data_IF_278897027166
#
_entry.id   IF_278897027166
#
_cell.length_a   1.000
_cell.length_b   1.000
_cell.length_c   1.000
_cell.angle_alpha   90.00
_cell.angle_beta   90.00
_cell.angle_gamma   90.00
#
_symmetry.space_group_name_H-M   'P 1'
#
loop_
_entity.id
_entity.type
_entity.pdbx_description
1 polymer ?
#
# COMPACT_ATOMS: atom_id res chain seq x y z
N UNK A 1 -5.98 -9.35 2.00
CA UNK A 1 -6.38 -8.27 2.44
C UNK A 1 -7.40 -8.44 2.99
N UNK A 2 -8.09 -7.68 4.11
CA UNK A 2 -9.35 -7.70 4.80
C UNK A 2 -9.58 -6.81 5.64
N UNK A 3 -10.27 -5.41 5.38
CA UNK A 3 -10.99 -4.61 6.81
C UNK A 3 -11.15 -4.61 7.89
N UNK A 4 -11.84 -6.25 8.12
CA UNK A 4 -12.70 -6.81 8.82
C UNK A 4 -11.37 -6.70 10.43
N UNK A 5 -11.53 -6.31 11.34
CA UNK A 5 -10.88 -6.50 12.69
C UNK A 5 -10.71 -7.95 12.92
N UNK A 6 -9.64 -8.44 13.82
CA UNK A 6 -9.50 -9.85 13.65
C UNK A 6 -10.32 -10.35 15.40
N UNK A 7 -11.36 -9.57 15.68
CA UNK A 7 -12.17 -9.61 16.78
C UNK A 7 -13.45 -9.83 16.10
N UNK A 8 -13.71 -9.58 14.58
CA UNK A 8 -15.13 -9.66 13.61
C UNK A 8 -14.75 -10.92 12.67
N UNK A 9 -13.80 -12.02 13.13
CA UNK A 9 -13.56 -12.95 12.39
C UNK A 9 -14.12 -14.28 12.90
N UNK A 10 -14.74 -13.78 13.93
CA UNK A 10 -15.59 -15.02 15.06
C UNK A 10 -16.77 -15.40 14.02
N UNK A 11 -16.54 -17.18 13.79
CA UNK A 11 -17.25 -17.63 13.04
C UNK A 11 -17.68 -17.68 11.70
N UNK A 12 -16.13 -16.95 11.33
CA UNK A 12 -16.19 -17.01 9.61
C UNK A 12 -15.08 -17.49 9.33
N UNK A 13 -15.10 -17.86 7.86
CA UNK A 13 -13.73 -18.47 7.38
C UNK A 13 -12.45 -18.13 7.59
N UNK A 14 -12.07 -16.69 7.57
CA UNK A 14 -11.08 -16.25 8.11
C UNK A 14 -10.34 -16.88 9.54
N UNK A 15 -11.66 -16.88 10.81
CA UNK A 15 -11.09 -17.49 12.30
C UNK A 15 -10.87 -19.04 11.86
N UNK A 16 -11.14 -19.88 10.65
CA UNK A 16 -10.71 -21.04 10.62
C UNK A 16 -9.59 -21.22 10.28
N UNK A 17 -8.93 -20.35 9.05
CA UNK A 17 -8.04 -19.94 8.50
C UNK A 17 -6.76 -20.01 9.66
N UNK A 18 -7.23 -19.10 10.55
CA UNK A 18 -6.56 -18.72 11.85
C UNK A 18 -5.58 -19.50 12.58
N UNK A 19 -7.18 -20.97 13.09
CA UNK A 19 -7.09 -21.63 13.88
C UNK A 19 -5.82 -22.62 13.35
N UNK A 20 -6.11 -22.76 12.09
CA UNK A 20 -5.34 -23.80 11.16
C UNK A 20 -3.62 -23.38 11.24
N UNK A 21 -3.06 -23.27 11.74
CA UNK A 21 -1.42 -22.57 12.36
C UNK A 21 -0.85 -23.58 11.43
N UNK A 22 -0.97 -24.91 11.45
CA UNK A 22 -0.34 -25.82 10.97
C UNK A 22 -0.49 -25.59 9.24
N UNK A 23 -1.43 -25.38 8.52
CA UNK A 23 -1.40 -25.54 6.87
C UNK A 23 -1.38 -23.82 6.53
N UNK A 24 -1.63 -22.97 7.66
CA UNK A 24 -1.53 -21.28 6.99
C UNK A 24 -0.82 -20.61 8.09
N UNK A 25 -0.17 -19.82 7.58
CA UNK A 25 0.18 -18.62 8.32
C UNK A 25 0.08 -17.54 7.94
N UNK A 26 -0.98 -16.39 9.03
CA UNK A 26 -1.39 -15.01 8.83
C UNK A 26 0.23 -14.34 9.24
N UNK A 27 -0.46 -13.45 8.21
CA UNK A 27 0.64 -11.74 8.66
C UNK A 27 -0.67 -10.42 8.94
N UNK A 28 -0.42 -9.38 9.37
CA UNK A 28 -1.11 -8.72 9.54
C UNK A 28 0.05 -7.49 9.01
N UNK A 29 0.14 -6.48 8.35
CA UNK A 29 0.44 -5.43 8.21
C UNK A 29 -0.53 -4.12 8.99
N UNK A 30 0.38 -2.96 9.75
CA UNK A 30 -0.53 -1.88 9.87
C UNK A 30 0.35 -0.65 9.58
N UNK A 31 -0.88 0.24 9.72
CA UNK A 31 0.50 1.61 9.25
C UNK A 31 1.46 2.20 10.34
N UNK A 32 1.46 1.53 10.76
CA UNK A 32 2.31 1.87 12.39
C UNK A 32 3.79 0.79 12.13
N UNK A 33 4.14 -0.18 11.26
CA UNK A 33 4.53 -1.22 11.13
C UNK A 33 5.99 -0.77 10.56
N UNK A 34 7.07 -0.74 10.90
CA UNK A 34 8.44 0.28 10.39
C UNK A 34 8.26 0.30 9.25
N UNK A 35 8.18 -0.88 8.07
CA UNK A 35 8.37 -1.31 7.03
C UNK A 35 6.91 0.03 6.24
N UNK A 36 5.79 -0.35 6.78
CA UNK A 36 5.44 0.84 6.18
C UNK A 36 5.57 2.34 6.21
N UNK A 37 5.78 2.45 7.43
CA UNK A 37 6.36 3.57 7.92
C UNK A 37 7.64 4.15 7.23
N UNK A 38 8.91 3.40 6.74
CA UNK A 38 9.91 3.45 6.21
C UNK A 38 9.85 3.76 4.58
N UNK A 39 8.68 2.93 4.07
CA UNK A 39 8.40 3.33 2.92
C UNK A 39 7.48 4.79 3.04
N UNK A 40 6.99 5.05 3.25
CA UNK A 40 6.24 6.12 3.23
C UNK A 40 7.06 7.28 3.69
N UNK A 41 8.10 7.04 4.47
CA UNK A 41 9.35 8.56 4.70
C UNK A 41 10.00 8.40 2.97
N UNK A 42 10.18 6.87 2.71
CA UNK A 42 11.03 7.10 1.23
C UNK A 42 10.22 7.70 -0.09
N UNK A 43 8.96 7.56 0.25
CA UNK A 43 7.96 7.61 -0.99
C UNK A 43 7.97 9.54 -0.56
N UNK A 44 7.64 9.55 0.41
CA UNK A 44 7.98 11.45 0.93
C UNK A 44 9.33 12.00 0.23
N UNK A 45 10.18 11.28 0.34
CA UNK A 45 11.75 11.88 0.56
C UNK A 45 12.07 11.62 -1.39
N UNK A 46 11.83 10.88 -2.38
CA UNK A 46 12.18 10.83 -3.76
C UNK A 46 10.95 11.94 -3.81
N UNK A 47 9.66 11.55 -3.62
CA UNK A 47 8.91 13.23 -4.35
C UNK A 47 9.64 14.53 -3.93
N UNK A 48 10.02 15.18 -3.11
CA UNK A 48 10.12 16.06 -2.42
C UNK A 48 11.82 16.31 -3.62
N UNK A 49 12.06 15.16 -3.73
CA UNK A 49 13.66 14.81 -4.87
C UNK A 49 13.26 15.58 -6.09
N UNK A 50 12.28 15.09 -6.46
CA UNK A 50 11.51 15.39 -7.89
C UNK A 50 11.03 16.70 -7.97
N UNK A 51 10.46 17.26 -6.71
CA UNK A 51 9.69 18.69 -7.18
C UNK A 51 11.43 19.64 -6.88
N UNK A 52 12.73 18.76 -6.74
CA UNK A 52 13.55 19.81 -6.13
C UNK A 52 14.61 19.81 -7.71
N UNK A 53 14.19 18.29 -8.73
CA UNK A 53 15.05 18.80 -9.36
C UNK A 53 14.24 19.65 -11.05
N UNK A 54 13.56 19.97 -10.79
CA UNK A 54 12.72 20.43 -11.97
C UNK A 54 12.30 22.23 -11.66
N UNK A 55 13.43 22.99 -10.76
CA UNK A 55 13.31 24.46 -10.83
C UNK A 55 14.64 24.98 -11.24
N UNK A 56 14.57 25.79 -11.62
CA UNK A 56 15.67 26.69 -12.17
C UNK A 56 16.29 27.60 -10.79
N UNK A 57 17.37 27.26 -10.12
CA UNK A 57 17.60 27.59 -9.13
C UNK A 57 17.96 29.48 -9.25
N UNK A 58 16.78 30.04 -9.19
CA UNK A 58 16.70 31.61 -8.99
C UNK A 58 16.59 31.89 -7.94
N UNK A 59 17.61 32.42 -7.33
CA UNK A 59 17.29 33.41 -6.31
C UNK A 59 16.67 34.28 -6.53
N UNK A 60 15.55 34.61 -5.68
CA UNK A 60 15.48 35.87 -5.13
C UNK A 60 14.11 35.99 -4.41
N UNK A 61 14.44 36.55 -3.22
CA UNK A 61 13.15 36.13 -2.02
C UNK A 61 11.91 37.26 -2.57
N UNK A 62 11.16 35.71 -1.80
CA UNK A 62 9.45 36.36 -1.43
C UNK A 62 9.43 35.71 -0.25
N UNK A 63 8.93 35.92 0.62
CA UNK A 63 8.52 35.30 1.91
C UNK A 63 6.79 34.97 1.32
N UNK A 64 6.32 33.81 0.86
CA UNK A 64 5.46 33.29 0.17
C UNK A 64 5.08 31.94 1.29
N UNK A 65 4.42 32.29 2.23
CA UNK A 65 3.78 30.72 2.65
C UNK A 65 2.95 30.42 1.61
N UNK A 66 3.96 28.94 1.28
CA UNK A 66 3.59 28.08 0.34
C UNK A 66 2.31 27.21 1.70
N UNK A 67 1.47 27.34 1.25
CA UNK A 67 0.23 26.55 1.78
C UNK A 67 0.88 25.17 1.01
N UNK A 68 1.24 24.51 2.10
CA UNK A 68 1.93 23.18 1.52
C UNK A 68 0.88 22.25 0.82
N UNK A 69 0.93 22.15 -0.90
CA UNK A 69 -0.53 21.90 -0.96
C UNK A 69 -0.26 20.20 -0.94
N UNK A 70 -1.53 19.97 0.49
CA UNK A 70 -1.45 18.39 1.03
C UNK A 70 -1.15 17.11 -0.52
N UNK A 71 0.37 17.10 -0.35
CA UNK A 71 0.72 15.64 -0.64
C UNK A 71 -0.30 14.77 -0.79
N UNK A 72 -1.25 14.42 -1.19
CA UNK A 72 -2.25 12.93 -1.22
C UNK A 72 -0.63 12.05 -1.60
N UNK A 73 -0.36 11.34 -0.74
CA UNK A 73 0.60 10.12 -0.79
C UNK A 73 -0.66 9.17 -1.05
N UNK A 74 -0.40 8.27 -2.25
CA UNK A 74 -1.17 6.90 -2.07
C UNK A 74 -1.40 6.70 -0.50
N UNK A 75 -2.29 6.02 -0.11
CA UNK A 75 -2.45 4.75 1.50
C UNK A 75 -1.30 4.11 1.21
N UNK A 76 -0.24 4.12 1.53
CA UNK A 76 0.88 2.94 1.45
C UNK A 76 0.80 1.80 1.63
N UNK A 77 0.01 1.80 2.93
CA UNK A 77 -0.61 0.58 3.33
C UNK A 77 -1.14 -0.53 2.26
N UNK A 78 -2.41 0.50 1.84
CA UNK A 78 -3.22 -0.23 0.45
C UNK A 78 -2.21 -0.31 -0.72
N UNK A 79 -1.28 0.17 -0.91
CA UNK A 79 -0.25 -0.29 -2.00
C UNK A 79 0.50 -1.05 -2.02
N UNK A 80 0.89 -1.61 -0.36
CA UNK A 80 2.08 -2.13 -0.21
C UNK A 80 0.97 -3.88 -0.29
N UNK A 81 -0.52 -3.94 0.16
CA UNK A 81 -1.19 -4.63 0.14
C UNK A 81 -1.58 -5.47 -1.18
N UNK A 82 -2.52 -4.52 -2.08
CA UNK A 82 -2.38 -4.68 -3.12
C UNK A 82 -1.11 -5.52 -4.14
N UNK A 83 -0.22 -5.02 -3.63
CA UNK A 83 1.01 -5.17 -4.29
C UNK A 83 1.32 -7.00 -3.99
N UNK A 84 1.43 -7.16 -2.73
CA UNK A 84 1.61 -8.21 -2.04
C UNK A 84 0.46 -9.37 -2.62
N UNK A 85 -0.78 -8.86 -2.85
CA UNK A 85 -2.03 -9.77 -3.73
C UNK A 85 -1.77 -9.76 -5.18
N UNK A 86 -1.21 -8.88 -5.27
CA UNK A 86 -0.77 -9.48 -7.10
C UNK A 86 0.52 -10.14 -7.25
N UNK A 87 1.42 -10.32 -6.33
CA UNK A 87 2.35 -11.45 -6.22
C UNK A 87 1.69 -12.69 -5.89
N UNK A 88 0.94 -12.99 -5.70
CA UNK A 88 0.47 -14.33 -5.30
C UNK A 88 0.50 -15.36 -6.41
N UNK A 89 1.48 -15.86 -6.26
CA UNK A 89 1.86 -17.58 -6.89
C UNK A 89 0.64 -18.05 -7.16
N UNK A 90 -0.17 -18.68 -5.96
CA UNK A 90 -1.25 -19.02 -6.18
C UNK A 90 -2.18 -19.02 -6.76
N UNK A 91 -2.67 -17.32 -6.99
CA UNK A 91 -3.68 -16.61 -7.58
C UNK A 91 -4.44 -15.87 -6.95
N UNK A 92 -5.27 -14.75 -6.98
CA UNK A 92 -5.87 -13.95 -6.53
C UNK A 92 -7.49 -14.02 -6.80
N UNK A 93 -8.41 -13.69 -5.71
CA UNK A 93 -9.46 -13.98 -5.90
C UNK A 93 -10.29 -12.47 -4.89
N UNK A 94 -10.67 -11.52 -5.74
CA UNK A 94 -10.98 -10.41 -5.65
C UNK A 94 -13.19 -10.03 -5.19
N UNK A 95 -12.78 -8.93 -4.73
CA UNK A 95 -14.63 -9.30 -4.46
C UNK A 95 -15.19 -8.21 -5.82
N UNK A 96 -16.16 -8.83 -6.44
CA UNK A 96 -16.49 -8.74 -7.56
C UNK A 96 -17.07 -6.85 -7.51
N UNK A 97 -16.64 -5.80 -8.81
CA UNK A 97 -16.89 -4.72 -8.54
C UNK A 97 -16.35 -3.64 -7.48
N UNK A 98 -15.26 -4.14 -6.83
CA UNK A 98 -14.50 -3.97 -6.45
C UNK A 98 -13.28 -3.00 -6.71
N UNK A 99 -12.79 -1.77 -7.29
CA UNK A 99 -11.73 -1.04 -7.90
C UNK A 99 -10.21 -1.48 -6.84
N UNK A 100 -10.33 -1.74 -6.08
CA UNK A 100 -9.52 -2.54 -5.23
C UNK A 100 -8.39 -4.09 -6.17
N UNK A 101 -9.78 -4.85 -6.38
CA UNK A 101 -9.68 -6.03 -6.76
C UNK A 101 -9.27 -6.13 -8.28
N UNK A 102 -9.79 -5.05 -8.60
CA UNK A 102 -9.44 -4.62 -10.52
C UNK A 102 -8.00 -3.70 -10.31
N UNK A 103 -7.41 -2.97 -9.47
CA UNK A 103 -6.13 -2.79 -9.56
C UNK A 103 -5.27 -4.13 -9.28
N UNK A 104 -5.27 -4.48 -8.33
CA UNK A 104 -5.02 -6.00 -8.15
C UNK A 104 -4.46 -7.01 -9.41
N UNK A 105 -5.87 -6.93 -10.32
CA UNK A 105 -5.80 -7.80 -11.19
C UNK A 105 -5.03 -7.03 -12.41
N UNK A 106 -5.07 -5.72 -12.97
CA UNK A 106 -4.04 -5.03 -13.70
C UNK A 106 -2.80 -4.93 -13.47
N UNK A 107 -2.45 -5.23 -12.10
CA UNK A 107 -1.12 -5.20 -11.40
C UNK A 107 -0.18 -6.62 -11.64
N UNK A 108 -1.38 -7.73 -11.93
CA UNK A 108 -1.51 -9.11 -11.88
C UNK A 108 -0.69 -9.82 -13.92
N UNK A 109 -1.87 -8.67 -14.50
CA UNK A 109 -1.62 -8.83 -16.07
C UNK A 109 -0.35 -7.94 -16.66
N UNK A 110 0.15 -6.92 -15.78
CA UNK A 110 0.92 -5.96 -15.91
C UNK A 110 2.68 -6.40 -15.46
N UNK A 111 2.19 -7.70 -14.83
CA UNK A 111 3.74 -8.64 -14.18
C UNK A 111 4.76 -7.71 -12.99
N UNK A 112 3.45 -6.72 -12.13
CA UNK A 112 4.21 -5.91 -11.19
C UNK A 112 5.08 -6.52 -10.19
N UNK A 113 5.02 -8.10 -10.43
CA UNK A 113 5.76 -8.80 -9.14
C UNK A 113 6.38 -9.59 -10.66
N UNK A 114 7.97 -9.51 -11.02
CA UNK A 114 8.63 -10.24 -11.85
C UNK A 114 9.68 -10.65 -10.91
N UNK A 115 9.87 -12.29 -10.59
CA UNK A 115 10.51 -13.04 -10.00
C UNK A 115 11.80 -13.15 -10.57
#
# INVERSE_FOLDING_TARGET
>A
MTDLPTMNWTGTYLEELKEDTKSYKLFTLRERDDLIVQAAKKLMAAENSLKSSFLPRNLDGIKKKRDCDRVMLPDVLLYVEETVCSCATMGFVGTAGSTIAESIEIMRKNNACEL
#
